data_IF_926530151701
#
_entry.id   IF_926530151701
#
_cell.length_a   1.000
_cell.length_b   1.000
_cell.length_c   1.000
_cell.angle_alpha   90.00
_cell.angle_beta   90.00
_cell.angle_gamma   90.00
#
_symmetry.space_group_name_H-M   'P 1'
#
loop_
_entity.id
_entity.type
_entity.pdbx_description
1 polymer ?
#
# COMPACT_ATOMS: atom_id res chain seq x y z
N UNK A 1 -6.42 -16.34 -7.36
CA UNK A 1 -5.76 -14.91 -7.11
C UNK A 1 -4.73 -14.66 -6.28
N UNK A 2 -3.58 -14.15 -6.74
CA UNK A 2 -2.67 -13.52 -5.27
C UNK A 2 -2.79 -12.62 -5.04
N UNK A 3 -2.41 -12.10 -3.98
CA UNK A 3 -2.74 -10.65 -3.03
C UNK A 3 -1.86 -9.57 -3.90
N UNK A 4 -2.67 -8.34 -4.24
CA UNK A 4 -1.80 -7.39 -5.18
C UNK A 4 -1.88 -6.11 -4.15
N UNK A 5 -0.50 -5.74 -4.21
CA UNK A 5 0.06 -4.83 -2.70
C UNK A 5 0.33 -3.72 -3.92
N UNK A 6 0.33 -2.35 -3.58
CA UNK A 6 0.55 -1.39 -4.43
C UNK A 6 1.76 -0.43 -3.27
N UNK A 7 2.85 0.42 -3.90
CA UNK A 7 3.97 0.48 -3.21
C UNK A 7 3.63 2.20 -3.35
N UNK A 8 3.31 2.66 -2.66
CA UNK A 8 2.75 4.50 -2.56
C UNK A 8 3.69 5.01 -1.33
N UNK A 9 3.61 6.62 -1.26
CA UNK A 9 4.55 7.24 -1.19
C UNK A 9 4.75 8.40 -1.40
N UNK A 10 5.34 9.77 -1.24
CA UNK A 10 6.13 10.75 -1.05
C UNK A 10 7.37 10.38 -2.51
N UNK A 11 7.59 11.32 -3.34
CA UNK A 11 8.61 11.48 -4.12
C UNK A 11 10.38 11.23 -2.88
N UNK A 12 11.39 10.51 -3.12
CA UNK A 12 12.71 10.41 -2.55
C UNK A 12 12.46 9.30 -0.64
N UNK A 13 11.85 8.77 -0.88
CA UNK A 13 10.84 8.07 0.34
C UNK A 13 11.37 7.21 0.16
N UNK A 14 12.54 6.52 -0.58
CA UNK A 14 13.27 5.01 -0.62
C UNK A 14 11.94 4.00 -1.48
N UNK A 15 10.81 4.21 -2.02
CA UNK A 15 9.71 3.49 -2.78
C UNK A 15 10.54 2.15 -4.20
N UNK A 16 11.04 3.16 -4.39
CA UNK A 16 11.93 2.38 -6.01
C UNK A 16 13.08 1.57 -5.24
N UNK A 17 13.29 1.71 -4.38
CA UNK A 17 14.86 0.69 -3.74
C UNK A 17 13.84 -0.33 -2.76
N UNK A 18 13.47 -0.46 -1.88
CA UNK A 18 12.40 -1.58 -1.31
C UNK A 18 11.60 -2.08 -2.38
N UNK A 19 11.09 -1.31 -3.15
CA UNK A 19 9.98 -2.48 -4.12
C UNK A 19 11.20 -3.49 -5.07
N UNK A 20 13.00 -2.61 -5.18
CA UNK A 20 13.47 -3.33 -6.13
C UNK A 20 14.40 -4.38 -5.06
N UNK A 21 14.35 -4.54 -3.99
CA UNK A 21 14.66 -5.10 -3.23
C UNK A 21 14.11 -6.50 -2.77
N UNK A 22 12.75 -6.21 -2.27
CA UNK A 22 11.41 -7.15 -2.37
C UNK A 22 11.42 -8.21 -3.87
N UNK A 23 11.76 -7.29 -4.92
CA UNK A 23 11.49 -8.29 -6.30
C UNK A 23 12.66 -8.69 -6.61
N UNK A 24 13.81 -8.29 -6.22
CA UNK A 24 14.84 -8.88 -7.15
C UNK A 24 14.84 -10.18 -6.78
N UNK A 25 14.60 -11.09 -6.06
CA UNK A 25 13.89 -12.52 -5.75
C UNK A 25 12.79 -13.13 -6.18
N UNK A 26 12.36 -12.47 -7.45
CA UNK A 26 10.69 -12.34 -8.11
C UNK A 26 10.87 -13.00 -9.08
N UNK A 27 10.55 -14.32 -9.09
CA UNK A 27 9.85 -15.26 -10.31
C UNK A 27 9.65 -14.66 -11.66
N UNK A 28 10.32 -14.58 -12.70
CA UNK A 28 10.03 -14.45 -14.18
C UNK A 28 8.72 -14.64 -14.13
N UNK A 29 8.23 -13.49 -14.61
CA UNK A 29 6.35 -13.19 -14.77
C UNK A 29 6.24 -14.37 -16.03
N UNK A 30 6.74 -14.70 -16.84
CA UNK A 30 7.09 -16.22 -17.90
C UNK A 30 6.25 -17.18 -17.80
N UNK A 31 6.69 -17.77 -15.62
CA UNK A 31 6.52 -18.66 -15.33
C UNK A 31 5.29 -18.63 -14.99
N UNK A 32 4.64 -17.53 -14.84
CA UNK A 32 3.43 -17.37 -14.38
C UNK A 32 2.46 -17.08 -14.97
N UNK A 33 1.37 -18.18 -15.80
CA UNK A 33 0.16 -17.97 -16.45
C UNK A 33 -0.53 -16.28 -16.23
N UNK A 34 -0.72 -15.34 -17.48
CA UNK A 34 -1.40 -14.63 -17.41
C UNK A 34 -1.09 -13.35 -16.49
N UNK A 35 0.32 -13.29 -15.94
CA UNK A 35 0.74 -12.22 -15.60
C UNK A 35 1.52 -11.28 -17.39
N UNK A 36 1.16 -9.86 -16.88
CA UNK A 36 1.52 -9.00 -18.38
C UNK A 36 3.39 -8.44 -17.65
N UNK A 37 4.17 -8.56 -18.41
CA UNK A 37 5.67 -7.90 -18.15
C UNK A 37 5.50 -6.51 -18.25
N UNK A 38 5.14 -5.98 -17.05
CA UNK A 38 5.27 -4.52 -16.91
C UNK A 38 6.65 -4.09 -15.77
N UNK A 39 7.55 -3.33 -15.77
CA UNK A 39 8.86 -3.14 -15.27
C UNK A 39 8.11 -2.94 -14.08
N UNK A 40 7.28 -2.51 -13.89
CA UNK A 40 6.78 -1.76 -12.18
C UNK A 40 5.90 -2.40 -11.36
N UNK A 41 6.14 -4.27 -11.90
CA UNK A 41 4.82 -5.24 -11.33
C UNK A 41 6.32 -6.34 -11.27
N UNK A 42 6.18 -6.92 -9.60
CA UNK A 42 6.94 -8.01 -9.40
C UNK A 42 6.54 -9.21 -8.73
N UNK A 43 6.50 -10.28 -8.61
CA UNK A 43 5.64 -11.67 -7.64
C UNK A 43 6.40 -12.01 -7.09
N UNK A 44 6.11 -11.83 -5.70
CA UNK A 44 7.52 -12.58 -3.88
C UNK A 44 6.65 -13.55 -3.85
N UNK A 45 7.25 -14.72 -3.76
CA UNK A 45 6.77 -15.90 -3.26
C UNK A 45 6.61 -15.77 -1.64
N UNK A 46 5.51 -15.54 -0.92
CA UNK A 46 5.56 -15.93 0.86
C UNK A 46 6.13 -16.88 1.12
N UNK A 47 7.16 -16.76 2.10
CA UNK A 47 8.06 -17.98 2.87
C UNK A 47 7.02 -18.55 3.91
N UNK A 48 6.91 -19.64 3.52
CA UNK A 48 5.72 -20.33 4.98
C UNK A 48 6.48 -21.58 5.07
N UNK A 49 7.19 -21.66 6.09
CA UNK A 49 7.94 -22.70 6.99
C UNK A 49 6.89 -23.93 6.81
N UNK A 50 5.43 -23.55 7.15
CA UNK A 50 4.69 -24.79 7.67
C UNK A 50 4.42 -25.68 6.20
N UNK A 51 4.40 -25.11 5.22
CA UNK A 51 4.46 -25.75 3.56
C UNK A 51 5.97 -26.47 3.33
N UNK A 52 7.35 -26.32 3.54
CA UNK A 52 8.08 -26.99 3.64
C UNK A 52 7.78 -28.31 4.57
N UNK A 53 7.22 -27.94 6.09
CA UNK A 53 7.20 -29.09 6.36
C UNK A 53 6.56 -30.26 6.42
N UNK A 54 5.12 -29.58 5.81
CA UNK A 54 4.00 -30.55 5.60
C UNK A 54 4.74 -31.22 4.34
N UNK A 55 5.59 -30.83 2.80
CA UNK A 55 5.94 -31.23 1.84
C UNK A 55 7.08 -32.14 2.20
N UNK A 56 7.73 -32.03 2.82
CA UNK A 56 9.06 -33.42 4.23
C UNK A 56 7.67 -34.59 4.36
N UNK A 57 6.90 -34.28 4.62
CA UNK A 57 5.94 -35.41 5.37
C UNK A 57 5.04 -36.24 3.89
N UNK A 58 4.61 -35.84 2.81
CA UNK A 58 4.12 -36.01 1.91
C UNK A 58 4.69 -36.53 0.83
N UNK A 59 6.13 -35.69 0.49
CA UNK A 59 6.67 -35.84 -1.03
C UNK A 59 5.87 -35.52 -1.89
N UNK A 60 5.55 -34.33 -2.16
CA UNK A 60 4.17 -33.77 -3.26
C UNK A 60 5.45 -34.19 -4.65
N UNK A 61 4.44 -33.86 -6.06
CA UNK A 61 5.35 -33.49 -7.42
C UNK A 61 5.67 -32.28 -7.56
N UNK A 62 4.76 -31.40 -6.46
CA UNK A 62 5.26 -30.15 -7.07
C UNK A 62 4.92 -29.20 -5.64
N UNK A 63 5.62 -28.43 -4.78
CA UNK A 63 5.37 -27.11 -3.97
C UNK A 63 4.72 -25.73 -4.77
N UNK A 64 3.75 -24.92 -4.14
CA UNK A 64 3.28 -23.88 -5.09
C UNK A 64 3.20 -23.24 -4.28
N UNK A 65 4.25 -22.18 -3.78
CA UNK A 65 4.03 -21.23 -2.43
C UNK A 65 2.97 -20.39 -2.61
N UNK A 66 2.08 -19.59 -1.86
CA UNK A 66 1.64 -18.12 -1.86
C UNK A 66 2.28 -16.83 -2.58
N UNK A 67 1.65 -16.06 -3.00
CA UNK A 67 2.55 -15.29 -3.90
C UNK A 67 1.48 -13.93 -3.72
N UNK A 68 2.61 -12.89 -3.51
CA UNK A 68 2.07 -11.31 -3.79
C UNK A 68 2.82 -10.59 -4.53
N UNK A 69 1.53 -9.90 -5.54
CA UNK A 69 1.88 -9.30 -6.52
C UNK A 69 2.40 -7.39 -6.21
N UNK A 70 3.80 -7.29 -6.15
CA UNK A 70 3.70 -6.16 -5.97
C UNK A 70 4.01 -4.86 -7.39
N UNK A 71 3.48 -3.93 -6.54
CA UNK A 71 2.98 -2.72 -8.00
C UNK A 71 4.15 -1.52 -7.45
N UNK A 72 4.89 -1.11 -8.04
CA UNK A 72 6.02 0.11 -7.85
C UNK A 72 4.65 1.48 -8.29
N UNK A 73 4.37 2.02 -7.65
CA UNK A 73 2.96 3.36 -7.65
C UNK A 73 4.05 4.53 -7.91
N UNK A 74 3.92 4.98 -9.20
CA UNK A 74 5.18 6.40 -9.25
C UNK A 74 4.50 7.57 -8.30
N UNK A 75 5.60 8.17 -7.20
CA UNK A 75 5.11 8.94 -6.33
C UNK A 75 3.91 10.09 -6.56
N UNK A 76 2.99 10.28 -5.73
CA UNK A 76 2.34 11.23 -5.65
C UNK A 76 2.91 12.60 -5.55
N UNK A 77 2.88 13.73 -6.36
CA UNK A 77 3.47 15.17 -5.80
C UNK A 77 2.50 16.07 -5.28
N UNK A 78 2.15 16.44 -4.38
CA UNK A 78 1.45 17.53 -3.95
C UNK A 78 0.77 18.32 -5.24
N UNK A 79 -0.42 18.17 -5.13
CA UNK A 79 -1.54 18.65 -6.66
C UNK A 79 -1.29 18.09 -7.93
N UNK A 80 -1.09 16.70 -8.03
CA UNK A 80 -1.07 15.57 -9.21
C UNK A 80 -2.64 15.81 -9.53
N UNK A 81 -3.69 16.22 -8.73
CA UNK A 81 -4.79 16.64 -8.84
C UNK A 81 -5.19 17.38 -9.76
N UNK A 82 -4.76 18.56 -10.18
CA UNK A 82 -4.66 19.27 -11.10
C UNK A 82 -3.75 19.13 -12.58
N UNK A 83 -3.33 17.85 -12.48
CA UNK A 83 -2.63 17.40 -14.03
C UNK A 83 -3.10 16.59 -14.93
N UNK A 84 -2.93 17.20 -16.14
CA UNK A 84 -3.50 15.97 -16.67
C UNK A 84 -2.64 14.65 -17.10
N UNK A 85 -2.92 13.70 -16.94
CA UNK A 85 -2.10 12.92 -17.30
C UNK A 85 -1.41 11.43 -16.50
N UNK A 86 -0.43 11.67 -15.78
CA UNK A 86 0.32 10.75 -14.78
C UNK A 86 -0.31 10.68 -13.46
N UNK A 87 -1.11 11.84 -13.10
CA UNK A 87 -1.92 11.33 -11.84
C UNK A 87 -3.23 10.69 -12.14
N UNK A 88 -3.80 10.47 -13.33
CA UNK A 88 -4.87 9.36 -13.60
C UNK A 88 -4.16 7.69 -13.62
N UNK A 89 -3.10 7.74 -13.87
CA UNK A 89 -2.72 6.38 -14.38
C UNK A 89 -1.89 6.18 -13.34
N UNK A 90 -1.46 6.83 -12.19
CA UNK A 90 -1.56 6.78 -10.82
C UNK A 90 -2.69 6.24 -10.05
N UNK A 91 -3.65 6.69 -10.42
CA UNK A 91 -4.77 6.63 -9.47
C UNK A 91 -5.48 5.43 -10.15
N UNK A 92 -5.05 5.04 -11.28
CA UNK A 92 -5.53 3.61 -11.88
C UNK A 92 -4.99 2.37 -11.01
N UNK A 93 -3.48 2.64 -11.00
CA UNK A 93 -2.68 1.48 -10.57
C UNK A 93 -3.19 1.47 -8.89
N UNK A 94 -3.87 2.38 -8.28
CA UNK A 94 -4.21 1.89 -7.12
C UNK A 94 -5.43 1.26 -7.20
N UNK A 95 -6.48 1.82 -7.61
CA UNK A 95 -7.82 0.92 -8.00
C UNK A 95 -7.56 -0.37 -7.83
N UNK A 96 -6.49 -0.87 -8.50
CA UNK A 96 -6.02 -2.12 -9.12
C UNK A 96 -5.93 -3.37 -7.99
N UNK A 97 -5.21 -2.70 -6.99
CA UNK A 97 -4.29 -3.21 -6.00
C UNK A 97 -5.44 -3.58 -4.93
N UNK A 98 -5.08 -4.80 -3.91
CA UNK A 98 -6.17 -5.20 -3.17
C UNK A 98 -5.85 -4.83 -1.45
N UNK A 99 -4.61 -4.15 -1.57
CA UNK A 99 -3.75 -3.56 -0.12
C UNK A 99 -2.89 -2.46 -0.81
N UNK A 100 -2.56 -1.22 0.28
CA UNK A 100 -1.33 -0.46 0.26
C UNK A 100 -0.41 -0.45 0.99
N UNK A 101 1.08 -0.05 0.51
CA UNK A 101 2.80 -0.14 1.20
C UNK A 101 2.36 1.16 1.05
N UNK A 102 2.64 2.13 2.43
CA UNK A 102 2.68 3.04 2.56
C UNK A 102 4.13 4.00 2.77
N UNK A 103 4.74 3.98 2.44
CA UNK A 103 6.67 4.18 2.05
C UNK A 103 6.61 5.32 3.10
N UNK A 104 6.71 5.62 4.00
CA UNK A 104 7.32 6.93 4.71
C UNK A 104 9.03 7.28 5.05
N UNK A 105 9.60 8.54 4.90
CA UNK A 105 10.79 8.46 5.26
C UNK A 105 10.74 9.09 6.35
N UNK A 106 11.40 8.13 7.28
CA UNK A 106 11.80 7.91 8.71
C UNK A 106 13.41 8.23 9.08
N UNK A 107 14.43 8.63 8.17
CA UNK A 107 15.68 8.86 8.34
C UNK A 107 16.26 10.29 7.41
N UNK A 108 17.25 10.93 8.27
CA UNK A 108 17.56 12.25 7.42
C UNK A 108 18.78 11.91 7.02
N UNK A 109 18.85 11.97 5.18
CA UNK A 109 20.06 12.55 4.39
C UNK A 109 20.23 13.97 3.95
N UNK A 110 21.31 14.46 4.18
CA UNK A 110 21.69 15.81 3.50
C UNK A 110 21.36 15.50 2.15
N UNK A 111 22.15 15.13 1.61
CA UNK A 111 22.30 14.75 0.01
C UNK A 111 20.64 14.68 -0.55
N UNK A 112 19.71 14.11 -0.10
CA UNK A 112 18.22 14.04 -0.46
C UNK A 112 17.31 15.00 -0.07
N UNK A 113 16.86 16.12 -1.19
CA UNK A 113 16.00 17.07 -0.48
C UNK A 113 14.87 16.25 -0.11
N UNK A 114 14.16 16.57 1.09
CA UNK A 114 12.60 16.62 1.41
C UNK A 114 11.60 17.36 0.55
N UNK A 115 10.57 16.85 0.06
CA UNK A 115 9.58 17.65 -0.56
C UNK A 115 8.88 18.88 0.31
N UNK A 116 8.54 18.39 1.60
CA UNK A 116 7.98 19.46 2.40
C UNK A 116 9.27 20.30 3.60
N UNK A 117 10.54 19.99 3.12
CA UNK A 117 11.55 20.52 3.80
C UNK A 117 12.08 20.36 5.08
N UNK A 118 10.91 19.56 6.13
CA UNK A 118 11.36 19.09 7.10
C UNK A 118 10.87 17.26 7.51
N UNK A 119 11.62 16.57 8.33
CA UNK A 119 11.13 15.32 8.57
C UNK A 119 10.01 15.27 9.45
N UNK A 120 8.66 14.74 8.97
CA UNK A 120 7.78 14.77 10.03
C UNK A 120 6.80 13.40 9.14
N UNK A 121 6.45 11.99 9.31
CA UNK A 121 6.29 11.15 8.56
C UNK A 121 5.16 11.31 8.89
N UNK A 122 3.90 11.94 10.17
CA UNK A 122 2.55 11.70 10.22
C UNK A 122 2.16 12.56 8.87
N UNK A 123 2.64 13.92 8.96
CA UNK A 123 2.39 14.61 7.94
C UNK A 123 2.35 14.24 6.67
N UNK A 124 3.35 13.72 6.13
CA UNK A 124 3.48 12.93 5.19
C UNK A 124 2.21 11.87 4.23
N UNK A 125 2.27 10.96 5.43
CA UNK A 125 0.74 10.14 5.35
C UNK A 125 -0.28 11.11 5.01
N UNK A 126 -0.66 12.45 5.94
CA UNK A 126 -1.62 12.77 5.85
C UNK A 126 -1.79 13.53 4.42
N UNK A 127 -0.81 14.02 4.07
CA UNK A 127 -0.32 14.80 2.71
C UNK A 127 -0.93 13.21 1.64
N UNK A 128 -0.69 12.50 1.69
CA UNK A 128 -1.03 11.07 0.35
C UNK A 128 -2.13 10.98 0.85
N UNK A 129 -2.61 10.64 2.14
CA UNK A 129 -4.01 10.32 2.08
C UNK A 129 -5.35 11.36 1.85
N UNK A 130 -5.02 12.45 1.88
CA UNK A 130 -5.72 13.85 1.90
C UNK A 130 -6.48 14.03 0.05
N UNK A 131 -4.66 13.46 -0.86
CA UNK A 131 -5.23 13.26 -1.97
C UNK A 131 -6.28 12.12 -2.99
N UNK A 132 -5.43 10.99 -1.87
CA UNK A 132 -6.66 9.96 -2.05
C UNK A 132 -7.90 10.10 -2.01
N UNK A 133 -8.40 10.71 -0.76
CA UNK A 133 -10.01 11.45 -0.15
C UNK A 133 -10.57 12.03 -1.73
N UNK A 134 -9.50 13.00 -1.62
CA UNK A 134 -10.41 13.99 -2.52
C UNK A 134 -10.99 13.48 -4.40
N UNK A 135 -9.84 12.60 -4.34
CA UNK A 135 -10.09 11.81 -5.71
C UNK A 135 -11.47 10.61 -5.40
N UNK A 136 -11.16 10.11 -4.28
CA UNK A 136 -12.82 9.32 -3.86
C UNK A 136 -13.89 10.40 -3.96
N UNK A 137 -13.51 11.61 -3.02
CA UNK A 137 -15.01 12.44 -2.94
C UNK A 137 -15.68 12.67 -4.86
N UNK A 138 -14.15 13.26 -5.46
CA UNK A 138 -14.83 13.41 -7.02
C UNK A 138 -15.67 11.99 -8.04
N UNK A 139 -15.05 10.80 -7.13
CA UNK A 139 -15.74 9.70 -7.83
C UNK A 139 -16.93 9.41 -7.53
N UNK A 140 -16.88 9.47 -6.29
CA UNK A 140 -18.46 9.39 -5.54
C UNK A 140 -19.38 10.29 -5.99
N UNK A 141 -18.90 11.72 -6.24
CA UNK A 141 -20.04 12.78 -6.95
C UNK A 141 -20.58 12.70 -8.04
N UNK A 142 -19.49 11.75 -8.89
CA UNK A 142 -20.19 11.11 -10.32
C UNK A 142 -20.93 10.04 -10.26
N UNK A 143 -20.70 9.50 -9.66
CA UNK A 143 -21.91 8.12 -9.15
C UNK A 143 -23.00 8.81 -8.76
N UNK A 144 -22.92 9.04 -7.59
CA UNK A 144 -24.53 10.08 -6.78
C UNK A 144 -25.51 10.37 -7.88
N UNK A 145 -24.89 11.02 -8.99
CA UNK A 145 -26.25 11.52 -10.02
C UNK A 145 -26.07 10.16 -10.35
N UNK A 146 -25.73 9.60 -10.93
CA UNK A 146 -26.11 8.27 -11.70
C UNK A 146 -27.04 7.60 -11.15
N UNK A 147 -26.95 7.37 -9.47
CA UNK A 147 -27.40 6.89 -8.52
C UNK A 147 -29.27 7.24 -8.47
N UNK A 148 -28.58 8.89 -7.70
CA UNK A 148 -30.55 9.43 -8.20
C UNK A 148 -30.83 9.15 -9.08
N UNK A 149 -30.36 9.96 -10.37
CA UNK A 149 -31.32 9.45 -11.72
C UNK A 149 -32.02 7.47 -11.50
N UNK A 150 -31.27 6.83 -11.17
CA UNK A 150 -31.69 5.69 -11.24
C UNK A 150 -32.66 5.13 -10.19
N UNK A 151 -32.11 5.23 -8.87
CA UNK A 151 -33.08 5.51 -7.83
C UNK A 151 -35.11 5.88 -7.86
N UNK A 152 -34.86 6.69 -8.89
CA UNK A 152 -36.28 7.79 -8.92
C UNK A 152 -37.00 7.24 -10.18
N UNK A 153 -35.86 5.73 -11.18
CA UNK A 153 -36.92 5.24 -12.37
C UNK A 153 -37.40 3.80 -11.54
N UNK A 154 -36.86 3.82 -10.28
CA UNK A 154 -37.16 2.80 -9.44
C UNK A 154 -36.39 1.67 -9.17
N UNK A 155 -35.15 1.67 -9.29
CA UNK A 155 -34.12 0.71 -9.59
C UNK A 155 -33.99 0.77 -8.27
N UNK A 156 -33.93 -0.77 -7.39
CA UNK A 156 -34.15 -0.92 -6.04
C UNK A 156 -32.52 -1.72 -5.58
N UNK A 157 -31.39 -1.42 -6.26
CA UNK A 157 -30.21 -2.06 -5.70
C UNK A 157 -29.82 -0.29 -5.67
N UNK A 158 -29.78 0.41 -6.91
CA UNK A 158 -29.65 1.92 -7.06
C UNK A 158 -29.78 2.50 -5.40
N UNK A 159 -30.88 2.26 -5.18
CA UNK A 159 -31.68 3.19 -3.69
C UNK A 159 -31.30 2.18 -2.30
N UNK A 160 -30.42 0.55 -2.77
CA UNK A 160 -29.69 0.73 -1.76
C UNK A 160 -27.90 1.21 -1.21
N UNK A 161 -27.59 1.54 -2.65
CA UNK A 161 -26.40 2.16 -2.54
C UNK A 161 -26.48 3.33 -2.42
N UNK A 162 -27.55 4.35 -2.67
CA UNK A 162 -27.52 5.65 -2.39
C UNK A 162 -27.48 5.82 -0.60
N UNK A 163 -28.30 4.80 -0.42
CA UNK A 163 -28.41 4.94 1.65
C UNK A 163 -27.34 4.77 2.44
N UNK A 164 -26.34 3.94 1.40
CA UNK A 164 -24.94 4.06 1.69
C UNK A 164 -23.90 5.02 1.58
N UNK A 165 -23.81 5.74 0.20
CA UNK A 165 -23.17 6.82 -0.08
C UNK A 165 -23.83 8.20 0.69
N UNK A 166 -25.39 8.10 1.06
CA UNK A 166 -25.48 9.04 2.26
C UNK A 166 -25.18 9.45 3.49
N UNK A 167 -24.07 8.33 4.29
CA UNK A 167 -23.83 7.45 5.17
C UNK A 167 -22.25 8.19 4.88
N UNK A 168 -21.85 7.47 4.08
CA UNK A 168 -20.13 7.53 3.51
C UNK A 168 -19.88 9.51 2.97
N UNK A 169 -20.44 9.69 2.29
CA UNK A 169 -20.16 11.08 1.00
C UNK A 169 -19.86 12.38 2.09
N UNK A 170 -21.02 12.36 3.01
CA UNK A 170 -20.83 13.95 4.46
C UNK A 170 -19.48 13.36 4.96
N UNK A 171 -18.96 12.04 5.47
CA UNK A 171 -18.24 12.07 6.11
C UNK A 171 -16.72 12.05 5.51
N UNK A 172 -16.57 11.59 4.11
CA UNK A 172 -15.63 11.80 3.17
C UNK A 172 -15.08 13.20 3.47
N UNK A 173 -16.27 14.38 3.16
CA UNK A 173 -16.22 15.82 3.19
C UNK A 173 -15.63 16.45 4.14
N UNK A 174 -16.15 15.98 5.53
CA UNK A 174 -15.29 15.40 6.57
C UNK A 174 -14.21 15.76 6.87
N UNK A 175 -13.31 15.05 5.63
CA UNK A 175 -12.16 14.50 5.97
C UNK A 175 -11.55 13.13 6.49
N UNK A 176 -12.61 12.76 6.33
CA UNK A 176 -12.36 10.80 7.25
C UNK A 176 -12.35 10.07 6.16
N UNK A 177 -11.59 9.03 5.96
CA UNK A 177 -10.97 8.44 5.18
C UNK A 177 -12.19 6.75 5.27
N UNK A 178 -12.79 6.37 3.93
CA UNK A 178 -13.39 5.96 4.14
C UNK A 178 -13.30 4.66 4.61
N UNK A 179 -11.90 3.96 4.70
CA UNK A 179 -11.67 2.56 5.73
C UNK A 179 -12.39 3.22 7.44
N UNK A 180 -12.07 4.09 7.84
CA UNK A 180 -12.30 5.02 8.98
C UNK A 180 -13.54 4.98 9.61
N UNK A 181 -14.66 4.96 8.34
CA UNK A 181 -15.83 4.69 8.55
C UNK A 181 -16.43 3.60 9.19
N UNK A 182 -17.22 3.60 10.34
CA UNK A 182 -17.91 2.72 10.83
C UNK A 182 -19.54 2.31 9.70
N UNK A 183 -19.16 1.06 9.16
CA UNK A 183 -20.11 0.15 7.73
C UNK A 183 -20.22 -1.49 8.45
N UNK A 184 -21.14 -1.61 7.95
CA UNK A 184 -21.82 -3.29 8.15
C UNK A 184 -21.20 -3.52 7.14
N UNK A 185 -20.93 -5.05 7.03
CA UNK A 185 -20.08 -6.22 6.16
C UNK A 185 -21.27 -5.72 4.82
N UNK A 186 -22.56 -5.68 4.90
CA UNK A 186 -23.40 -5.51 3.95
C UNK A 186 -22.95 -4.19 3.30
N UNK A 187 -23.15 -3.34 4.21
CA UNK A 187 -22.88 -1.56 2.98
C UNK A 187 -21.47 -2.32 2.78
N UNK A 188 -20.32 -2.27 3.26
CA UNK A 188 -19.10 -2.68 2.39
C UNK A 188 -19.43 -2.97 1.10
N UNK A 189 -20.13 -4.47 1.00
CA UNK A 189 -19.88 -5.23 -0.09
C UNK A 189 -20.52 -4.02 -1.22
N UNK A 190 -22.02 -3.15 -0.46
CA UNK A 190 -22.69 -2.30 -1.90
C UNK A 190 -21.29 -0.69 -1.93
N UNK A 191 -20.54 -0.49 -1.39
CA UNK A 191 -19.92 0.11 -1.63
C UNK A 191 -18.39 -0.18 -2.74
N UNK A 192 -18.28 -1.55 -2.42
CA UNK A 192 -16.55 -2.27 -3.22
C UNK A 192 -16.94 -1.71 -4.98
N UNK A 193 -17.91 -2.09 -5.37
CA UNK A 193 -17.80 -1.69 -6.89
C UNK A 193 -17.00 -0.21 -7.15
N UNK A 194 -16.98 0.49 -6.19
CA UNK A 194 -16.48 2.00 -6.66
C UNK A 194 -15.12 1.91 -6.36
N UNK A 195 -14.22 0.68 -6.59
CA UNK A 195 -12.91 0.66 -5.56
C UNK A 195 -12.17 1.70 -5.07
N UNK A 196 -12.90 2.10 -3.96
CA UNK A 196 -12.58 3.16 -2.90
C UNK A 196 -10.93 3.19 -3.02
N UNK A 197 -10.25 4.88 -2.91
CA UNK A 197 -8.57 4.60 -2.79
C UNK A 197 -8.75 4.27 -1.18
N UNK A 198 -9.23 4.96 -0.64
CA UNK A 198 -8.85 5.05 1.00
C UNK A 198 -9.67 4.19 2.16
N UNK A 199 -10.73 3.20 0.91
CA UNK A 199 -11.04 1.58 1.57
C UNK A 199 -10.62 0.84 1.75
N UNK A 200 -9.16 0.73 1.12
CA UNK A 200 -8.04 -0.18 0.79
C UNK A 200 -7.32 -0.34 2.41
N UNK A 201 -7.12 -1.29 3.02
CA UNK A 201 -6.00 -1.90 4.00
C UNK A 201 -4.44 -1.11 3.44
N UNK A 202 -4.43 -0.45 4.69
CA UNK A 202 -3.04 0.14 4.61
C UNK A 202 -2.04 -0.50 5.94
N UNK A 203 -0.71 -0.77 5.03
CA UNK A 203 0.44 -0.59 5.74
C UNK A 203 1.59 0.13 5.74
N UNK A 204 1.91 0.58 6.95
CA UNK A 204 2.42 2.19 6.87
C UNK A 204 4.17 1.11 7.00
N UNK A 205 4.91 1.59 6.07
CA UNK A 205 6.09 1.08 5.96
C UNK A 205 7.16 2.60 6.46
N UNK A 206 7.91 2.45 7.28
CA UNK A 206 8.70 3.36 7.80
C UNK A 206 9.99 3.10 7.19
N UNK A 207 10.69 4.13 6.25
CA UNK A 207 11.77 3.76 6.11
C UNK A 207 12.88 4.91 6.67
N UNK A 208 13.66 3.85 7.41
CA UNK A 208 14.83 4.20 8.16
C UNK A 208 16.16 4.23 8.33
N UNK A 209 16.96 5.05 8.80
CA UNK A 209 18.39 4.36 8.65
C UNK A 209 18.91 3.41 9.38
N UNK A 210 19.46 2.76 9.54
CA UNK A 210 20.86 1.56 10.14
C UNK A 210 20.90 1.83 11.52
N UNK A 211 21.11 3.21 11.88
CA UNK A 211 21.30 2.68 13.24
C UNK A 211 19.31 3.03 14.19
N UNK A 212 18.97 3.21 12.99
CA UNK A 212 17.07 3.42 14.19
C UNK A 212 16.77 1.78 13.64
N UNK A 213 17.39 0.64 12.99
CA UNK A 213 16.75 -0.03 12.82
C UNK A 213 17.35 -1.62 14.26
N UNK A 214 18.91 -0.66 14.27
CA UNK A 214 19.54 -1.17 15.81
C UNK A 214 18.92 -0.77 16.77
N UNK A 215 18.18 -0.27 16.66
CA UNK A 215 18.17 0.50 17.59
C UNK A 215 16.93 0.02 18.62
N UNK A 216 16.97 -0.21 20.10
CA UNK A 216 15.95 -1.25 20.65
C UNK A 216 14.79 -0.26 21.06
N UNK A 217 15.33 1.19 20.93
CA UNK A 217 13.92 1.93 21.10
C UNK A 217 14.09 3.33 19.45
N UNK A 218 12.68 3.51 19.98
CA UNK A 218 12.29 4.28 18.53
C UNK A 218 12.43 5.52 18.80
N UNK A 219 12.97 6.43 17.68
CA UNK A 219 13.11 7.78 17.92
C UNK A 219 11.36 8.73 17.57
N UNK A 220 11.48 9.75 18.43
CA UNK A 220 10.24 10.46 18.84
C UNK A 220 9.38 10.20 17.22
N UNK A 221 9.53 10.49 16.26
CA UNK A 221 9.28 10.54 15.30
C UNK A 221 8.59 9.35 14.87
N UNK A 222 9.48 8.16 14.95
CA UNK A 222 8.86 6.67 14.48
C UNK A 222 7.96 6.47 15.62
N UNK A 223 8.12 6.94 17.26
CA UNK A 223 7.00 6.57 17.99
C UNK A 223 5.59 7.32 17.41
N UNK A 224 5.36 8.50 16.91
CA UNK A 224 4.69 9.11 16.46
C UNK A 224 3.74 8.31 15.56
N UNK A 225 4.63 7.40 14.62
CA UNK A 225 4.59 6.68 13.11
C UNK A 225 3.43 5.82 13.81
N UNK A 226 4.09 5.13 14.98
CA UNK A 226 3.30 3.89 15.04
C UNK A 226 2.19 4.04 15.94
N UNK A 227 2.05 5.04 17.26
CA UNK A 227 0.78 5.41 17.53
C UNK A 227 -0.11 6.25 16.74
N UNK A 228 -0.07 6.83 15.48
CA UNK A 228 -0.88 7.43 14.59
C UNK A 228 -1.88 6.18 14.34
N UNK A 229 -0.46 4.64 13.94
CA UNK A 229 -1.24 3.53 13.20
C UNK A 229 -2.08 2.86 13.95
N UNK A 230 -1.37 2.63 15.34
CA UNK A 230 -2.43 2.31 16.09
C UNK A 230 -3.68 2.35 16.08
N UNK A 231 -3.93 3.82 16.54
CA UNK A 231 -5.07 4.74 16.84
C UNK A 231 -6.23 4.77 15.75
N UNK A 232 -5.74 4.82 14.10
CA UNK A 232 -6.36 3.95 13.25
C UNK A 232 -6.60 2.35 13.22
N UNK A 233 -6.16 1.39 13.80
CA UNK A 233 -6.23 0.18 13.50
C UNK A 233 -5.29 -0.15 12.26
N UNK A 234 -4.31 0.59 11.49
CA UNK A 234 -3.75 -0.07 10.67
C UNK A 234 -2.25 -0.64 11.37
N UNK A 235 -1.32 -1.24 10.51
CA UNK A 235 -0.35 -1.81 11.34
C UNK A 235 0.92 -0.79 10.81
N UNK A 236 2.04 -1.02 11.12
CA UNK A 236 3.31 -0.46 11.09
C UNK A 236 4.12 -0.64 11.27
N UNK A 237 5.25 -0.77 9.99
CA UNK A 237 6.37 -1.94 10.48
C UNK A 237 7.54 -0.90 10.16
N UNK A 238 9.20 -0.80 10.68
CA UNK A 238 9.89 -0.16 10.32
C UNK A 238 10.95 -0.97 9.30
N UNK A 239 11.44 -0.40 8.37
CA UNK A 239 12.94 -1.38 7.36
C UNK A 239 13.36 -0.25 7.49
N UNK A 240 14.82 -0.54 6.76
CA UNK A 240 16.08 -0.13 6.39
C UNK A 240 16.41 -0.29 4.98
N UNK A 241 15.39 0.65 4.00
CA UNK A 241 16.06 0.10 2.83
C UNK A 241 17.07 0.15 2.14
N UNK A 242 17.83 0.75 2.64
CA UNK A 242 19.21 0.58 2.03
C UNK A 242 20.24 -0.79 2.29
N UNK A 243 19.79 -1.03 4.08
CA UNK A 243 20.26 -2.61 4.29
C UNK A 243 19.52 -3.95 3.17
N UNK A 244 18.05 -3.51 2.92
CA UNK A 244 17.40 -4.57 2.01
C UNK A 244 17.85 -5.02 0.61
N UNK A 245 18.14 -3.39 0.55
CA UNK A 245 18.74 -3.61 -1.05
C UNK A 245 20.47 -4.72 -1.46
N UNK A 246 20.98 -4.02 -0.24
CA UNK A 246 22.11 -4.62 0.18
C UNK A 246 22.38 -6.32 0.52
N UNK A 247 20.87 -6.31 1.32
CA UNK A 247 21.14 -7.91 1.73
C UNK A 247 20.72 -8.42 0.11
N UNK A 248 19.59 -8.15 -0.02
CA UNK A 248 18.87 -8.78 -1.69
C UNK A 248 19.95 -9.10 -2.81
N UNK A 249 21.69 -8.43 -2.76
CA UNK A 249 22.94 -8.45 -3.65
C UNK A 249 23.79 -9.93 -3.10
N UNK A 250 23.92 -9.68 -1.69
CA UNK A 250 24.09 -11.58 -0.99
C UNK A 250 23.47 -12.42 -1.69
N UNK A 251 24.72 -13.27 -1.59
CA UNK A 251 24.25 -14.53 -1.76
C UNK A 251 23.92 -16.01 -0.86
N UNK A 252 23.41 -16.43 -0.79
CA UNK A 252 22.41 -17.32 0.48
C UNK A 252 23.29 -17.82 1.63
N UNK A 253 24.58 -18.01 1.47
CA UNK A 253 25.16 -17.83 2.55
C UNK A 253 26.05 -17.07 3.57
N UNK A 254 25.90 -16.14 2.89
CA UNK A 254 26.47 -14.22 2.86
C UNK A 254 24.93 -14.06 3.93
N UNK A 255 23.94 -14.11 3.06
CA UNK A 255 22.68 -13.25 3.33
C UNK A 255 22.55 -14.09 5.00
N UNK A 256 22.59 -15.69 5.61
CA UNK A 256 22.06 -16.08 6.41
C UNK A 256 23.47 -15.26 7.59
N UNK A 257 24.70 -15.71 7.37
CA UNK A 257 25.45 -14.70 7.94
C UNK A 257 25.12 -13.35 8.51
N UNK A 258 24.80 -12.61 7.64
CA UNK A 258 24.38 -10.76 7.51
C UNK A 258 23.13 -10.90 8.74
N UNK A 259 22.16 -11.74 8.19
CA UNK A 259 20.66 -11.71 9.12
C UNK A 259 21.42 -12.39 10.49
N UNK A 260 22.33 -13.17 10.62
CA UNK A 260 22.40 -13.37 11.95
C UNK A 260 23.40 -12.23 12.40
N UNK A 261 23.75 -11.67 11.99
CA UNK A 261 24.67 -9.92 13.09
C UNK A 261 23.49 -9.25 13.39
N UNK A 262 22.79 -8.76 12.22
CA UNK A 262 21.50 -8.08 12.66
C UNK A 262 20.46 -8.40 13.49
N UNK A 263 20.06 -9.96 14.31
CA UNK A 263 19.37 -10.53 15.10
C UNK A 263 19.78 -10.18 16.39
#
# INVERSE_FOLDING_TARGET
MGLKAGIVGLPNVGKSTIFNALTKSAIPAENYPFCTIDPNVGIVEVPDKRLADIAAIFNPKAITPATVEFVDIAGLVRGASKGEGLGNQFLSHIRDVDAVLHVVRSFEEDNITHVEGSLDPVRDIETIETELLIRDIASVDKRLEKLQKNARMGDKDAKKELLVIDIVFPKMNEGILVHDIELTSDQRLLIKPLSLLTDKPTLYVANVDENEIMSEQRSVGLQKLFDFAEERGNAAIRLCGKLEAEISNLQDEERVFFLEEYN
#
